data_IF_233640435648
#
_entry.id   IF_233640435648
#
_cell.length_a   1.000
_cell.length_b   1.000
_cell.length_c   1.000
_cell.angle_alpha   90.00
_cell.angle_beta   90.00
_cell.angle_gamma   90.00
#
_symmetry.space_group_name_H-M   'P 1'
#
loop_
_entity.id
_entity.type
_entity.pdbx_description
1 polymer ?
#
# COMPACT_ATOMS: atom_id res chain seq x y z
N UNK A 1 -21.86 0.58 1.41
CA UNK A 1 -21.52 -0.55 -0.08
C UNK A 1 -20.11 -0.73 0.03
N UNK A 2 -19.44 -2.29 -0.15
CA UNK A 2 -17.99 -2.16 0.41
C UNK A 2 -17.41 -2.31 -0.95
N UNK A 3 -16.19 -1.29 -1.55
CA UNK A 3 -15.55 -0.69 -2.13
C UNK A 3 -14.84 -2.09 -2.30
N UNK A 4 -13.85 -1.98 -3.92
CA UNK A 4 -13.25 -2.38 -4.38
C UNK A 4 -12.18 -2.83 -3.88
N UNK A 5 -11.75 -1.66 -3.08
CA UNK A 5 -10.29 -1.33 -2.36
C UNK A 5 -10.75 -2.71 -1.28
N UNK A 6 -11.34 -1.87 -0.11
CA UNK A 6 -12.15 -3.24 0.83
C UNK A 6 -12.40 -4.29 0.32
N UNK A 7 -12.93 -4.68 -0.19
CA UNK A 7 -13.14 -6.18 -0.83
C UNK A 7 -11.89 -7.25 -1.13
N UNK A 8 -10.84 -6.57 -1.54
CA UNK A 8 -9.63 -7.08 -2.58
C UNK A 8 -8.58 -7.23 -1.47
N UNK A 9 -8.51 -5.56 -0.60
CA UNK A 9 -7.47 -6.41 0.23
C UNK A 9 -7.89 -6.89 1.40
N UNK A 10 -9.21 -7.40 1.69
CA UNK A 10 -9.81 -8.15 2.60
C UNK A 10 -9.84 -9.85 2.38
N UNK A 11 -9.84 -9.64 0.91
CA UNK A 11 -9.97 -11.37 0.45
C UNK A 11 -8.66 -11.71 0.54
N UNK A 12 -7.66 -10.95 -0.10
CA UNK A 12 -6.35 -11.49 -0.50
C UNK A 12 -5.45 -11.61 0.89
N UNK A 13 -5.90 -10.43 1.91
CA UNK A 13 -4.74 -10.40 2.97
C UNK A 13 -5.54 -10.40 4.17
N UNK A 14 -6.58 -11.76 4.46
CA UNK A 14 -7.28 -11.99 5.61
C UNK A 14 -6.57 -11.66 6.80
N UNK A 15 -5.53 -11.93 7.22
CA UNK A 15 -4.64 -11.84 8.20
C UNK A 15 -4.50 -10.34 8.78
N UNK A 16 -4.42 -9.66 7.59
CA UNK A 16 -3.81 -7.97 7.66
C UNK A 16 -5.09 -7.56 8.25
N UNK A 17 -6.64 -7.67 8.47
CA UNK A 17 -7.35 -7.28 8.68
C UNK A 17 -7.72 -8.11 10.31
N UNK A 18 -8.06 -9.25 10.30
CA UNK A 18 -8.43 -10.10 11.31
C UNK A 18 -9.25 -9.28 12.88
N UNK A 19 -8.00 -8.40 13.02
CA UNK A 19 -8.53 -8.08 14.32
C UNK A 19 -8.95 -6.33 14.26
N UNK A 20 -8.83 -5.70 12.81
CA UNK A 20 -9.48 -4.83 12.62
C UNK A 20 -10.57 -4.19 12.40
N UNK A 21 -10.70 -5.10 11.25
CA UNK A 21 -11.98 -5.09 10.14
C UNK A 21 -13.33 -4.51 10.63
N UNK A 22 -13.97 -4.48 11.85
CA UNK A 22 -14.83 -3.78 11.99
C UNK A 22 -15.01 -2.52 12.47
N UNK A 23 -13.66 -1.92 12.66
CA UNK A 23 -12.85 -0.67 13.26
C UNK A 23 -12.82 0.41 11.81
N UNK A 24 -12.50 -0.01 11.16
CA UNK A 24 -12.16 0.58 9.71
C UNK A 24 -13.57 0.79 8.87
N UNK A 25 -13.73 2.02 8.33
CA UNK A 25 -14.62 2.21 7.52
C UNK A 25 -15.00 2.88 6.21
N UNK A 26 -13.29 3.87 5.78
CA UNK A 26 -13.01 3.97 4.51
C UNK A 26 -12.34 3.25 3.72
N UNK A 27 -11.97 3.24 2.62
CA UNK A 27 -10.64 3.13 1.62
C UNK A 27 -9.61 3.98 2.25
N UNK A 28 -9.63 4.58 2.32
CA UNK A 28 -8.43 5.78 3.04
C UNK A 28 -8.01 4.65 4.57
N UNK A 29 -9.12 4.61 5.46
CA UNK A 29 -8.55 3.48 6.65
C UNK A 29 -7.79 2.40 6.12
N UNK A 30 -8.76 1.62 5.05
CA UNK A 30 -8.40 0.44 4.76
C UNK A 30 -6.92 0.51 4.35
N UNK A 31 -6.61 1.24 3.37
CA UNK A 31 -5.37 1.57 2.46
C UNK A 31 -4.05 1.85 3.50
N UNK A 32 -4.61 2.66 4.46
CA UNK A 32 -3.64 3.08 5.69
C UNK A 32 -2.89 2.00 6.74
N UNK A 33 -4.15 1.13 7.57
CA UNK A 33 -3.89 0.13 7.47
C UNK A 33 -3.14 -0.71 6.71
N UNK A 34 -3.27 -1.06 6.06
CA UNK A 34 -2.64 -1.95 5.10
C UNK A 34 -1.44 -1.57 4.85
N UNK A 35 -1.16 -0.33 4.69
CA UNK A 35 0.51 0.41 4.56
C UNK A 35 1.38 -0.26 5.52
N UNK A 36 0.53 0.17 7.39
CA UNK A 36 1.56 -0.46 8.06
C UNK A 36 1.53 -1.75 8.38
N UNK A 37 0.77 -2.62 8.25
CA UNK A 37 0.99 -4.13 7.42
C UNK A 37 2.03 -4.14 7.07
N UNK A 38 2.07 -3.92 5.74
CA UNK A 38 3.08 -4.24 4.46
C UNK A 38 4.43 -3.89 5.00
N UNK A 39 4.60 -2.45 6.14
CA UNK A 39 5.85 -2.25 6.60
C UNK A 39 6.04 -3.24 7.41
N UNK A 40 5.36 -4.03 8.38
CA UNK A 40 5.81 -4.39 9.27
C UNK A 40 6.02 -6.06 8.87
N UNK A 41 5.79 -6.65 7.96
CA UNK A 41 6.01 -7.60 7.04
C UNK A 41 7.89 -7.52 6.28
N UNK A 42 8.45 -6.41 6.19
CA UNK A 42 9.35 -5.80 5.65
C UNK A 42 9.97 -5.85 6.68
N UNK A 43 10.13 -5.32 7.96
CA UNK A 43 10.80 -5.18 8.81
C UNK A 43 10.89 -6.12 9.52
N UNK A 44 10.35 -7.34 9.32
CA UNK A 44 10.18 -8.26 9.88
C UNK A 44 11.23 -9.60 9.11
N UNK A 45 11.71 -9.07 7.81
CA UNK A 45 12.23 -10.02 6.56
C UNK A 45 11.23 -10.92 6.03
N UNK A 46 9.76 -10.72 6.06
CA UNK A 46 9.09 -11.91 5.72
C UNK A 46 9.40 -12.37 4.21
N UNK A 47 9.39 -13.16 4.18
CA UNK A 47 9.22 -13.58 2.28
C UNK A 47 8.15 -13.22 1.28
N UNK A 48 6.99 -12.80 2.03
CA UNK A 48 5.55 -12.20 1.22
C UNK A 48 5.85 -11.00 1.24
N UNK A 49 7.38 -10.14 1.84
CA UNK A 49 6.88 -8.53 2.11
C UNK A 49 6.90 -7.92 0.77
N UNK A 50 6.77 -8.51 -0.50
CA UNK A 50 6.65 -7.67 -2.09
C UNK A 50 4.87 -8.35 -2.44
N UNK A 51 4.58 -9.13 -1.80
CA UNK A 51 3.06 -9.39 -2.47
C UNK A 51 1.81 -8.49 -2.05
N UNK A 52 2.18 -7.60 -1.16
CA UNK A 52 1.29 -6.11 -0.77
C UNK A 52 1.25 -5.33 -2.16
N UNK A 53 2.72 -4.95 -2.38
CA UNK A 53 2.79 -4.11 -3.76
C UNK A 53 2.72 -4.83 -5.51
N UNK A 54 2.40 -5.95 -5.27
CA UNK A 54 1.54 -6.72 -5.93
C UNK A 54 0.29 -6.07 -6.27
N UNK A 55 -0.81 -6.00 -5.34
CA UNK A 55 -2.03 -5.95 -5.29
C UNK A 55 -2.27 -4.61 -5.21
N UNK A 56 -1.59 -3.85 -4.72
CA UNK A 56 -1.85 -2.12 -4.74
C UNK A 56 -1.30 -2.04 -5.96
N UNK A 57 -0.49 -2.70 -7.04
CA UNK A 57 -0.62 -2.30 -8.64
C UNK A 57 -1.55 -2.41 -9.42
N UNK A 58 -2.21 -4.19 -9.15
CA UNK A 58 -3.45 -4.36 -9.52
C UNK A 58 -4.72 -3.24 -9.09
N UNK A 59 -5.09 -3.42 -7.82
CA UNK A 59 -5.79 -1.70 -7.47
C UNK A 59 -5.80 -0.54 -8.19
N UNK A 60 -4.16 0.30 -8.11
CA UNK A 60 -4.14 1.04 -8.47
C UNK A 60 -3.86 1.06 -10.34
N UNK A 61 -3.97 0.08 -11.30
CA UNK A 61 -3.82 0.03 -12.57
C UNK A 61 -5.02 -0.32 -13.11
N UNK A 62 -6.25 -0.50 -12.33
CA UNK A 62 -7.65 -0.42 -13.15
C UNK A 62 -8.07 0.49 -12.02
N UNK A 63 -7.61 1.37 -11.41
CA UNK A 63 -8.00 2.14 -10.22
C UNK A 63 -8.71 3.62 -11.07
N UNK A 64 -9.74 3.84 -10.41
CA UNK A 64 -10.92 5.05 -11.15
C UNK A 64 -9.30 6.38 -10.23
N UNK A 65 -9.80 7.48 -10.57
CA UNK A 65 -8.86 8.70 -9.43
C UNK A 65 -8.56 8.56 -8.88
N UNK A 66 -9.99 8.57 -8.03
CA UNK A 66 -10.40 8.45 -6.77
C UNK A 66 -9.41 7.66 -6.17
N UNK A 67 -9.68 6.68 -6.97
CA UNK A 67 -8.98 5.10 -6.28
C UNK A 67 -7.18 5.20 -5.98
N UNK A 68 -6.88 5.90 -7.17
CA UNK A 68 -5.60 5.86 -7.34
C UNK A 68 -5.32 7.46 -6.33
N UNK A 69 -5.46 8.38 -6.28
CA UNK A 69 -5.20 9.33 -5.28
C UNK A 69 -5.05 8.84 -4.16
N UNK A 70 -6.22 7.76 -3.46
CA UNK A 70 -6.19 7.30 -2.26
C UNK A 70 -5.16 6.49 -1.69
N UNK A 71 -4.78 5.77 -2.91
CA UNK A 71 -3.87 4.77 -2.72
C UNK A 71 -2.46 5.63 -2.80
N UNK A 72 -2.18 6.44 -3.36
CA UNK A 72 -0.82 7.97 -3.43
C UNK A 72 -0.98 8.08 -1.28
N UNK A 73 -2.17 8.52 -1.29
CA UNK A 73 -2.40 9.07 0.13
C UNK A 73 -2.31 8.62 1.24
N UNK A 74 -2.39 7.27 1.17
CA UNK A 74 -3.04 6.50 2.57
C UNK A 74 -1.97 5.46 2.16
N UNK A 75 -1.63 4.65 1.42
CA UNK A 75 -0.70 4.05 1.03
C UNK A 75 0.75 4.09 0.89
N UNK A 76 1.09 5.14 -0.28
CA UNK A 76 2.59 5.46 -0.48
C UNK A 76 3.04 6.49 0.27
N UNK A 77 2.42 7.10 0.95
CA UNK A 77 2.81 8.33 1.78
C UNK A 77 3.48 7.89 3.32
N UNK A 78 2.61 6.56 3.44
CA UNK A 78 3.25 5.94 5.34
C UNK A 78 4.94 5.67 4.42
N UNK A 79 4.89 4.51 3.20
CA UNK A 79 6.49 4.79 3.14
C UNK A 79 7.65 6.00 3.43
N UNK A 80 6.92 7.21 1.82
CA UNK A 80 7.54 7.96 1.54
C UNK A 80 8.39 8.78 3.00
N UNK A 81 7.44 9.23 3.96
CA UNK A 81 8.28 9.84 4.82
C UNK A 81 9.06 9.17 5.86
N UNK A 82 9.29 8.02 5.35
CA UNK A 82 10.25 7.19 6.31
C UNK A 82 12.22 7.54 5.54
N UNK A 83 11.72 7.78 4.17
CA UNK A 83 12.76 7.12 3.05
C UNK A 83 14.06 8.03 2.90
N UNK A 84 15.44 7.66 3.02
CA UNK A 84 16.29 7.98 2.90
C UNK A 84 17.20 7.05 1.40
N UNK A 85 18.33 7.86 0.94
CA UNK A 85 18.92 7.00 -0.04
C UNK A 85 19.21 5.70 -0.23
N UNK A 86 19.25 5.15 0.94
CA UNK A 86 19.55 3.91 1.17
C UNK A 86 18.17 2.93 1.06
N UNK A 87 16.96 3.24 2.23
CA UNK A 87 16.16 2.56 2.40
C UNK A 87 14.79 2.67 0.63
N UNK A 88 15.43 3.93 -0.24
CA UNK A 88 14.64 4.15 -1.33
C UNK A 88 14.84 3.35 -2.02
N UNK A 89 16.42 2.31 -2.47
CA UNK A 89 16.87 1.58 -3.03
C UNK A 89 16.15 0.37 -2.47
N UNK A 90 15.84 -0.22 -1.40
CA UNK A 90 15.39 -1.36 -1.54
C UNK A 90 13.80 -1.19 -1.15
N UNK A 91 13.03 0.00 -0.99
CA UNK A 91 11.52 0.02 -1.57
C UNK A 91 11.54 -0.38 -3.12
N UNK A 92 12.13 0.13 -3.88
CA UNK A 92 11.67 0.20 -5.73
C UNK A 92 12.28 -0.73 -5.38
N UNK A 93 13.08 -2.34 -5.13
CA UNK A 93 12.98 -3.28 -5.56
C UNK A 93 12.06 -4.34 -4.78
N UNK A 94 11.50 -3.67 -4.12
CA UNK A 94 10.08 -4.08 -3.70
C UNK A 94 8.73 -3.97 -4.59
N UNK A 95 8.63 -2.90 -5.46
CA UNK A 95 7.79 -2.46 -6.09
C UNK A 95 7.94 -2.54 -7.75
N UNK A 96 6.57 -2.82 -8.01
CA UNK A 96 6.43 -3.25 -9.59
C UNK A 96 7.20 -1.96 -10.33
N UNK A 97 7.47 -2.17 -11.39
CA UNK A 97 7.87 -0.92 -12.13
C UNK A 97 6.73 -0.09 -12.51
N UNK A 98 5.46 -0.71 -12.39
CA UNK A 98 4.57 1.04 -12.86
C UNK A 98 4.29 2.05 -11.59
N UNK A 99 4.74 1.29 -10.36
CA UNK A 99 4.52 1.79 -9.42
C UNK A 99 5.78 2.42 -8.98
N UNK A 100 7.17 2.45 -9.29
CA UNK A 100 8.17 2.77 -9.18
C UNK A 100 8.36 4.79 -9.47
N UNK A 101 7.45 4.93 -10.56
CA UNK A 101 7.38 6.27 -10.59
C UNK A 101 6.55 7.16 -10.19
N UNK A 102 5.76 6.46 -9.53
CA UNK A 102 4.19 6.62 -8.64
C UNK A 102 4.92 7.05 -7.57
N UNK A 103 5.53 6.40 -7.03
CA UNK A 103 6.64 6.07 -5.69
C UNK A 103 7.34 7.56 -5.53
N UNK A 104 7.81 7.87 -6.66
CA UNK A 104 9.00 8.79 -6.72
C UNK A 104 8.40 9.89 -6.65
N UNK A 105 6.89 9.80 -7.37
CA UNK A 105 6.17 11.69 -7.32
C UNK A 105 5.84 11.77 -5.67
N UNK A 106 5.33 10.45 -5.25
CA UNK A 106 4.57 10.72 -4.05
C UNK A 106 6.12 11.44 -2.89
N UNK A 107 6.98 10.81 -2.66
CA UNK A 107 8.36 11.49 -2.10
C UNK A 107 8.48 12.99 -2.45
N UNK A 108 8.27 13.23 -4.18
CA UNK A 108 8.61 14.54 -4.46
C UNK A 108 7.86 15.67 -4.07
N UNK A 109 6.67 15.14 -4.39
CA UNK A 109 5.46 16.13 -3.82
C UNK A 109 4.99 16.60 -2.05
N UNK A 110 6.08 15.57 -1.18
CA UNK A 110 5.65 16.10 0.43
C UNK A 110 6.94 16.35 0.74
#
# INVERSE_FOLDING_TARGET
MESRIQKTLTQWFPEAFADKKSALKTDYDFLNHFAKYSRSLIREGSENKSEPFKIINLLYSKGSLFERNAIENEFFIVFAFDENPHTLKESLSLLPEPLRSVFIKTILEN
#
